data_IF_848654994856
#
_entry.id   IF_848654994856
#
_cell.length_a   1.000
_cell.length_b   1.000
_cell.length_c   1.000
_cell.angle_alpha   90.00
_cell.angle_beta   90.00
_cell.angle_gamma   90.00
#
_symmetry.space_group_name_H-M   'P 1'
#
loop_
_entity.id
_entity.type
_entity.pdbx_description
1 polymer ?
#
# COMPACT_ATOMS: atom_id res chain seq x y z
N UNK A 1 2.31 2.65 12.97
CA UNK A 1 3.24 3.26 13.17
C UNK A 1 3.23 4.44 12.09
N UNK A 2 3.63 5.78 11.98
CA UNK A 2 3.61 6.45 11.20
C UNK A 2 4.68 7.15 11.11
N UNK A 3 5.27 7.02 10.30
CA UNK A 3 6.48 8.11 9.78
C UNK A 3 6.65 9.69 9.70
N UNK A 4 5.33 10.23 9.26
CA UNK A 4 4.71 11.45 9.22
C UNK A 4 3.61 11.88 10.18
N UNK A 5 3.01 13.09 10.00
CA UNK A 5 2.03 13.57 10.47
C UNK A 5 1.66 14.81 9.77
N UNK A 6 0.77 15.56 10.59
CA UNK A 6 0.60 16.55 9.96
C UNK A 6 0.21 17.82 11.10
N UNK A 7 1.09 18.71 11.38
CA UNK A 7 0.52 19.78 11.92
C UNK A 7 -0.76 20.41 12.26
N UNK A 8 -1.62 20.54 11.22
CA UNK A 8 -2.68 21.35 10.98
C UNK A 8 -4.00 20.16 10.42
N UNK A 9 -5.02 20.17 10.81
CA UNK A 9 -6.38 19.35 10.86
C UNK A 9 -6.57 19.34 9.53
N UNK A 10 -6.09 20.45 8.70
CA UNK A 10 -6.50 20.57 7.31
C UNK A 10 -5.37 19.65 6.29
N UNK A 11 -4.37 19.08 7.05
CA UNK A 11 -3.47 18.06 6.28
C UNK A 11 -2.19 19.31 5.46
N UNK A 12 -1.98 20.35 5.84
CA UNK A 12 -1.26 20.91 4.87
C UNK A 12 0.21 21.20 5.23
N UNK A 13 0.53 20.64 6.43
CA UNK A 13 1.83 21.14 6.89
C UNK A 13 2.57 19.83 7.56
N UNK A 14 3.33 18.98 6.55
CA UNK A 14 3.70 17.98 6.98
C UNK A 14 4.91 18.23 8.59
N UNK A 15 4.78 17.37 9.59
CA UNK A 15 6.29 17.08 9.94
C UNK A 15 6.70 15.40 9.83
N UNK A 16 7.85 15.04 9.35
CA UNK A 16 8.52 13.69 9.85
C UNK A 16 9.17 13.47 11.12
N UNK A 17 8.83 11.81 11.44
CA UNK A 17 9.37 11.66 12.46
C UNK A 17 11.00 11.91 13.05
N UNK A 18 11.86 11.93 11.53
CA UNK A 18 13.27 12.33 11.90
C UNK A 18 13.55 13.57 12.11
N UNK A 19 12.63 14.90 11.93
CA UNK A 19 12.82 15.98 12.20
C UNK A 19 12.28 16.83 13.54
N UNK A 20 11.53 15.81 13.81
CA UNK A 20 10.37 15.97 15.37
C UNK A 20 11.65 16.44 16.50
N UNK A 21 11.25 17.44 17.66
CA UNK A 21 12.27 17.67 18.18
C UNK A 21 11.78 17.51 19.76
N UNK A 22 12.44 17.44 21.11
CA UNK A 22 11.90 17.13 22.09
C UNK A 22 10.64 17.78 22.85
N UNK A 23 10.52 19.24 21.98
CA UNK A 23 9.58 20.19 22.39
C UNK A 23 8.12 19.34 21.86
N UNK A 24 8.66 18.75 20.56
CA UNK A 24 7.30 18.58 19.94
C UNK A 24 6.62 17.02 20.89
N UNK A 25 6.96 16.77 21.87
CA UNK A 25 6.74 15.44 22.57
C UNK A 25 5.06 15.46 22.82
N UNK A 26 4.65 16.87 23.33
CA UNK A 26 3.46 17.10 23.75
C UNK A 26 2.66 17.57 23.15
N UNK A 27 3.17 17.96 21.97
CA UNK A 27 2.30 18.90 20.59
C UNK A 27 1.67 17.24 20.36
N UNK A 28 0.29 18.24 20.04
CA UNK A 28 -1.12 16.93 18.84
C UNK A 28 -0.52 16.94 17.49
N UNK A 29 -0.63 16.18 16.95
CA UNK A 29 -0.08 16.03 15.47
C UNK A 29 -1.31 15.14 14.95
N UNK A 30 -2.21 15.32 13.34
CA UNK A 30 -3.21 15.03 13.01
C UNK A 30 -2.53 13.45 12.06
N UNK A 31 -3.58 12.37 12.13
CA UNK A 31 -3.25 11.01 11.08
C UNK A 31 -3.10 11.40 9.82
N UNK A 32 -2.07 11.05 8.93
CA UNK A 32 -2.39 11.56 7.72
C UNK A 32 -3.22 10.66 6.67
N UNK A 33 -4.30 9.51 7.54
CA UNK A 33 -5.83 9.33 7.01
C UNK A 33 -6.37 10.04 6.99
N UNK A 34 -6.88 11.21 6.13
CA UNK A 34 -7.80 12.48 5.96
C UNK A 34 -9.56 12.27 6.76
N UNK A 35 -9.72 10.68 6.63
CA UNK A 35 -11.19 10.51 7.32
C UNK A 35 -10.98 9.94 8.92
N UNK A 36 -9.52 10.29 9.73
CA UNK A 36 -9.02 9.84 10.74
C UNK A 36 -9.03 11.07 11.50
N UNK A 37 -9.79 11.23 12.73
CA UNK A 37 -9.08 12.45 13.62
C UNK A 37 -8.54 12.38 14.96
N UNK A 38 -7.82 11.25 14.51
CA UNK A 38 -6.99 10.67 15.88
C UNK A 38 -5.70 11.51 15.79
N UNK A 39 -5.04 12.15 17.22
CA UNK A 39 -4.53 12.64 17.30
C UNK A 39 -2.95 12.09 17.84
N UNK A 40 -1.83 12.18 17.24
CA UNK A 40 -0.87 11.55 17.11
C UNK A 40 0.51 12.08 18.40
N UNK A 41 1.03 11.66 19.01
CA UNK A 41 2.19 12.18 19.38
C UNK A 41 3.39 11.21 19.02
N UNK A 42 4.87 12.27 18.90
CA UNK A 42 5.82 11.71 18.61
C UNK A 42 6.34 10.80 20.15
N UNK A 43 6.93 9.69 19.64
CA UNK A 43 7.41 9.02 20.38
C UNK A 43 8.57 8.85 19.67
N UNK A 44 9.70 7.86 20.92
CA UNK A 44 11.23 7.45 20.47
C UNK A 44 12.26 8.78 20.03
N UNK A 45 12.05 9.94 20.33
CA UNK A 45 13.25 10.94 20.17
C UNK A 45 14.35 10.44 20.75
N UNK A 46 14.20 9.96 21.73
CA UNK A 46 15.63 9.66 22.68
C UNK A 46 15.75 8.58 22.79
N UNK A 47 15.03 7.46 22.27
CA UNK A 47 15.30 6.39 22.19
C UNK A 47 16.25 5.56 21.53
N UNK A 48 16.35 4.10 21.28
CA UNK A 48 17.64 3.04 20.68
C UNK A 48 16.94 2.98 19.21
N UNK A 49 15.26 3.19 19.46
CA UNK A 49 14.59 3.30 18.36
C UNK A 49 14.03 4.40 17.60
N UNK A 50 14.20 4.28 16.16
CA UNK A 50 13.49 5.33 15.13
C UNK A 50 12.60 6.27 15.97
N UNK A 51 12.45 7.84 16.06
CA UNK A 51 10.80 7.75 16.13
C UNK A 51 10.21 7.93 15.27
N UNK A 52 8.91 8.03 16.03
CA UNK A 52 7.72 7.74 14.94
C UNK A 52 6.59 8.53 15.71
N UNK A 53 5.11 8.33 15.07
CA UNK A 53 4.09 8.82 15.53
C UNK A 53 2.83 7.60 16.11
N UNK A 54 2.05 7.73 16.87
CA UNK A 54 1.17 6.79 17.53
C UNK A 54 0.22 7.69 17.99
N UNK A 55 -1.14 7.21 18.12
CA UNK A 55 -2.28 7.60 18.89
C UNK A 55 -2.02 7.15 20.19
N UNK A 56 -1.39 7.45 21.08
CA UNK A 56 -1.46 7.29 22.12
C UNK A 56 -2.27 7.61 23.68
N UNK A 57 -3.65 8.66 23.32
CA UNK A 57 -4.52 9.02 24.09
C UNK A 57 -5.40 8.65 23.68
N UNK A 58 -6.37 8.10 24.42
CA UNK A 58 -7.73 7.43 24.04
C UNK A 58 -8.58 8.66 23.89
N UNK A 59 -8.57 9.97 24.12
CA UNK A 59 -9.68 10.62 23.93
C UNK A 59 -9.86 10.93 22.25
N UNK A 60 -8.92 11.00 21.44
CA UNK A 60 -8.63 10.58 19.54
C UNK A 60 -8.02 9.75 19.83
N UNK A 61 -8.69 8.52 19.54
CA UNK A 61 -7.91 7.44 19.05
C UNK A 61 -8.57 7.16 17.40
N UNK A 62 -8.00 6.12 16.74
CA UNK A 62 -8.02 6.26 15.23
C UNK A 62 -9.37 5.16 15.08
N UNK A 63 -9.30 6.08 14.46
CA UNK A 63 -11.09 4.76 13.22
C UNK A 63 -10.62 3.63 13.12
N UNK A 64 -11.78 1.97 13.43
CA UNK A 64 -11.29 0.99 13.28
C UNK A 64 -10.62 1.04 11.78
N UNK A 65 -9.86 0.16 11.69
CA UNK A 65 -9.17 -0.64 10.43
C UNK A 65 -8.15 0.51 9.61
N UNK A 66 -7.87 2.31 10.95
CA UNK A 66 -6.71 2.95 10.32
C UNK A 66 -5.20 2.16 10.29
N UNK A 67 -5.09 2.33 8.72
CA UNK A 67 -3.64 2.31 8.35
C UNK A 67 -2.44 2.31 9.04
N UNK A 68 -2.71 3.91 9.70
CA UNK A 68 -1.83 4.53 10.98
C UNK A 68 -1.34 3.78 12.06
N UNK A 69 -2.67 3.19 12.80
CA UNK A 69 -3.14 2.91 13.81
C UNK A 69 -2.34 1.25 14.04
N UNK A 70 -1.90 0.37 12.87
CA UNK A 70 -1.43 -0.59 13.27
C UNK A 70 -0.22 -0.59 12.83
N UNK A 71 0.45 -1.65 13.41
CA UNK A 71 1.78 -2.19 12.96
C UNK A 71 2.11 -3.06 11.41
N UNK A 72 0.65 -3.73 10.82
CA UNK A 72 0.95 -4.30 9.75
C UNK A 72 1.21 -3.77 8.29
N UNK A 73 1.49 -2.44 8.44
CA UNK A 73 2.27 -1.33 7.29
C UNK A 73 3.67 -1.08 7.55
N UNK A 74 4.09 -1.08 8.10
CA UNK A 74 5.42 -0.73 9.01
C UNK A 74 6.30 -1.09 7.97
N UNK A 75 7.08 0.51 7.07
CA UNK A 75 8.11 -0.22 6.37
C UNK A 75 9.48 0.72 7.02
N UNK A 76 10.55 -0.14 6.73
CA UNK A 76 11.51 0.25 7.55
C UNK A 76 12.97 0.50 6.66
N UNK A 77 12.99 1.65 6.40
CA UNK A 77 13.74 2.15 4.99
C UNK A 77 15.28 1.61 4.88
N UNK A 78 15.59 1.08 6.36
CA UNK A 78 17.04 0.71 6.66
C UNK A 78 17.69 -0.88 5.81
N UNK A 79 16.00 -1.77 5.79
CA UNK A 79 15.98 -2.63 4.91
C UNK A 79 16.69 -2.67 3.48
N UNK A 80 16.17 -1.39 3.01
CA UNK A 80 15.74 -1.34 1.35
C UNK A 80 16.80 -0.54 0.97
N UNK A 81 17.24 -0.86 -0.28
CA UNK A 81 17.98 -0.36 -0.86
C UNK A 81 17.24 0.68 -1.80
N UNK A 82 16.94 2.09 -1.67
CA UNK A 82 15.79 2.90 -2.95
C UNK A 82 16.58 3.34 -3.77
N UNK A 83 18.34 3.27 -3.93
CA UNK A 83 18.87 3.77 -5.30
C UNK A 83 18.94 2.68 -6.76
N UNK A 84 18.68 1.59 -6.06
CA UNK A 84 18.19 0.18 -7.13
C UNK A 84 16.73 0.55 -7.24
N UNK A 85 16.08 1.03 -7.10
CA UNK A 85 14.20 0.72 -6.99
C UNK A 85 13.94 1.50 -8.13
N UNK A 86 13.32 0.69 -9.03
CA UNK A 86 12.99 1.04 -10.25
C UNK A 86 11.49 0.30 -10.07
N UNK A 87 10.07 1.32 -10.36
CA UNK A 87 9.06 1.32 -10.05
C UNK A 87 8.57 0.45 -11.05
N UNK A 88 8.58 0.54 -12.33
CA UNK A 88 8.43 -0.10 -13.58
C UNK A 88 8.83 -1.55 -13.89
N UNK A 89 9.46 -1.54 -13.03
CA UNK A 89 10.52 -2.90 -13.52
C UNK A 89 10.19 -3.78 -12.26
N UNK A 90 9.76 -3.24 -10.84
CA UNK A 90 9.11 -3.77 -10.17
C UNK A 90 7.52 -4.43 -10.11
N UNK A 91 6.82 -3.64 -10.82
CA UNK A 91 5.53 -3.83 -10.85
C UNK A 91 5.65 -5.40 -12.04
N UNK A 92 6.79 -5.05 -13.40
CA UNK A 92 6.65 -5.91 -14.59
C UNK A 92 6.95 -7.58 -13.64
N UNK A 93 8.22 -7.36 -12.92
CA UNK A 93 8.27 -8.37 -12.06
C UNK A 93 7.26 -9.05 -11.64
N UNK A 94 6.12 -8.52 -10.61
CA UNK A 94 4.84 -9.02 -10.31
C UNK A 94 4.17 -9.57 -11.60
N UNK A 95 4.10 -9.33 -12.71
CA UNK A 95 3.24 -9.63 -13.40
C UNK A 95 3.92 -10.75 -14.42
N UNK A 96 5.41 -10.74 -14.32
CA UNK A 96 5.80 -12.10 -14.92
C UNK A 96 5.27 -13.54 -14.08
N UNK A 97 5.02 -14.13 -15.27
CA UNK A 97 4.70 -15.83 -14.84
C UNK A 97 6.35 -15.54 -14.32
N UNK A 98 6.52 -16.40 -13.24
CA UNK A 98 7.61 -17.21 -12.66
C UNK A 98 7.34 -18.25 -13.93
N UNK A 99 8.56 -18.00 -15.33
CA UNK A 99 9.03 -18.79 -15.56
C UNK A 99 10.05 -19.75 -14.62
N UNK A 100 10.08 -20.59 -14.01
CA UNK A 100 10.66 -21.38 -13.31
C UNK A 100 12.24 -20.62 -13.27
N UNK A 101 12.28 -19.90 -11.89
CA UNK A 101 14.11 -19.48 -11.93
C UNK A 101 14.73 -20.51 -12.07
N UNK A 102 15.18 -20.85 -13.25
CA UNK A 102 16.55 -21.73 -13.69
C UNK A 102 16.98 -21.46 -12.28
N UNK A 103 16.82 -22.56 -11.70
CA UNK A 103 17.75 -22.75 -10.66
C UNK A 103 18.87 -23.34 -10.93
N UNK A 104 19.74 -22.45 -11.43
CA UNK A 104 21.30 -22.48 -11.37
C UNK A 104 21.42 -23.26 -10.13
N UNK A 105 21.66 -24.39 -9.93
CA UNK A 105 21.79 -25.48 -9.12
C UNK A 105 23.48 -24.72 -8.84
N UNK A 106 23.69 -23.89 -8.75
CA UNK A 106 25.34 -23.31 -7.95
C UNK A 106 24.98 -23.81 -6.71
N UNK A 107 25.31 -25.26 -6.24
CA UNK A 107 25.42 -25.62 -4.84
C UNK A 107 26.36 -24.89 -3.99
N UNK A 108 25.99 -23.27 -3.77
CA UNK A 108 27.11 -22.37 -3.27
C UNK A 108 26.69 -22.53 -1.48
N UNK A 109 28.03 -22.99 -1.01
CA UNK A 109 27.79 -22.69 0.23
C UNK A 109 27.12 -21.97 0.84
N UNK A 110 26.13 -21.60 1.84
CA UNK A 110 25.79 -20.73 2.23
C UNK A 110 26.55 -20.12 2.68
N UNK A 111 26.88 -18.80 2.39
CA UNK A 111 27.90 -17.97 2.80
C UNK A 111 27.24 -17.11 3.75
N UNK A 112 27.57 -17.28 4.91
CA UNK A 112 27.32 -16.43 6.30
C UNK A 112 28.33 -14.67 6.01
N UNK A 113 27.05 -14.20 5.12
CA UNK A 113 27.30 -12.81 4.61
C UNK A 113 26.00 -12.10 4.98
N UNK A 114 26.88 -10.70 4.84
CA UNK A 114 25.24 -9.56 6.13
C UNK A 114 24.72 -9.66 5.04
N UNK A 115 22.92 -9.36 5.33
CA UNK A 115 22.02 -9.44 4.20
C UNK A 115 22.08 -7.70 3.72
N UNK A 116 22.38 -8.18 2.53
CA UNK A 116 22.69 -7.16 1.95
C UNK A 116 21.31 -5.74 0.97
N UNK A 117 21.19 -4.87 1.95
CA UNK A 117 19.84 -4.04 1.25
C UNK A 117 19.35 -4.38 -0.36
N UNK A 118 18.13 -4.69 -0.48
CA UNK A 118 17.58 -4.72 -1.62
C UNK A 118 16.16 -3.58 -1.90
N UNK A 119 15.95 -3.50 -3.52
CA UNK A 119 14.79 -2.86 -3.15
C UNK A 119 13.19 -3.11 -2.88
N UNK A 120 12.49 -3.04 -2.64
CA UNK A 120 11.26 -3.39 -2.44
C UNK A 120 10.81 -4.28 -3.83
N UNK A 121 10.26 -5.53 -3.52
CA UNK A 121 9.89 -6.13 -4.62
C UNK A 121 8.51 -6.99 -4.65
N UNK A 122 8.04 -6.87 -3.27
CA UNK A 122 6.50 -7.53 -3.05
C UNK A 122 5.27 -6.51 -3.37
N UNK A 123 4.17 -6.82 -3.93
CA UNK A 123 3.37 -5.86 -3.43
C UNK A 123 2.87 -4.95 -2.34
N UNK A 124 3.17 -5.74 -1.00
CA UNK A 124 3.23 -5.78 -0.01
C UNK A 124 4.29 -4.59 0.42
N UNK A 125 5.73 -4.75 0.49
CA UNK A 125 6.75 -3.78 0.57
C UNK A 125 6.63 -2.43 -0.45
N UNK A 126 6.03 -2.69 -1.44
CA UNK A 126 6.04 -1.56 -2.39
C UNK A 126 4.69 -0.57 -1.87
N UNK A 127 3.35 -1.31 -1.34
CA UNK A 127 2.39 -0.66 -0.73
C UNK A 127 2.77 -0.33 0.68
N UNK A 128 3.69 -0.82 1.55
CA UNK A 128 4.14 0.08 2.68
C UNK A 128 4.67 0.87 2.31
N UNK A 129 6.02 1.12 2.01
CA UNK A 129 6.92 1.91 1.35
C UNK A 129 5.87 3.17 1.21
N UNK A 130 4.92 3.45 0.32
CA UNK A 130 3.99 4.15 -0.57
C UNK A 130 2.69 4.82 0.81
N UNK A 131 2.90 4.07 1.37
CA UNK A 131 2.17 4.03 2.52
C UNK A 131 2.70 5.09 3.87
N UNK A 132 4.19 4.86 3.78
CA UNK A 132 5.25 5.64 4.82
C UNK A 132 5.66 7.18 4.56
N UNK A 133 5.64 7.59 3.05
CA UNK A 133 5.71 8.39 2.52
C UNK A 133 4.37 9.62 1.99
N UNK A 134 4.51 10.30 2.42
CA UNK A 134 3.25 11.56 1.40
C UNK A 134 3.35 11.22 -0.27
N UNK A 135 2.00 11.46 -0.54
CA UNK A 135 1.74 11.55 -1.49
C UNK A 135 2.93 12.06 -2.83
N UNK A 136 3.46 13.62 -2.30
CA UNK A 136 4.02 14.25 -3.42
C UNK A 136 5.71 13.80 -3.18
N UNK A 137 5.92 12.61 -2.25
CA UNK A 137 7.62 12.43 -2.20
C UNK A 137 7.34 11.63 -3.05
N UNK A 138 9.39 11.25 -3.32
CA UNK A 138 9.61 10.56 -4.01
C UNK A 138 10.16 9.10 -3.88
N UNK A 139 10.34 8.14 -4.05
CA UNK A 139 10.83 7.14 -3.87
C UNK A 139 12.05 6.44 -4.89
N UNK A 140 12.97 6.42 -5.12
CA UNK A 140 13.43 6.28 -6.21
C UNK A 140 13.33 7.54 -7.37
N UNK A 141 12.97 7.14 -8.82
CA UNK A 141 12.48 7.99 -9.57
C UNK A 141 11.12 8.25 -9.68
N UNK A 142 10.59 8.39 -8.95
CA UNK A 142 8.72 8.40 -9.04
C UNK A 142 8.09 8.93 -7.90
N UNK A 143 7.00 9.44 -8.03
CA UNK A 143 6.27 10.35 -6.64
C UNK A 143 5.46 8.54 -6.14
N UNK A 144 5.12 9.44 -4.67
CA UNK A 144 3.81 8.42 -4.27
C UNK A 144 2.77 7.98 -5.20
N UNK A 145 2.42 9.34 -5.02
CA UNK A 145 1.05 9.86 -5.83
C UNK A 145 0.68 9.25 -7.67
N UNK A 146 1.89 8.72 -7.72
CA UNK A 146 2.30 8.34 -9.26
C UNK A 146 2.28 6.83 -9.33
N UNK A 147 2.36 5.81 -7.76
CA UNK A 147 2.55 4.68 -7.60
C UNK A 147 1.56 4.23 -7.14
N UNK A 148 1.01 4.89 -6.15
CA UNK A 148 -0.63 4.42 -5.10
C UNK A 148 -1.53 5.10 -5.46
N UNK A 149 -2.86 4.78 -6.32
CA UNK A 149 -3.65 5.31 -5.64
C UNK A 149 -4.59 4.71 -4.57
N UNK A 150 -4.79 5.59 -3.66
CA UNK A 150 -5.44 5.44 -2.55
C UNK A 150 -6.26 7.19 -2.09
N UNK A 151 -7.27 6.88 -0.98
CA UNK A 151 -7.63 7.94 -0.52
C UNK A 151 -6.98 9.59 -0.59
N UNK A 152 -5.45 9.34 -0.70
CA UNK A 152 -4.84 10.63 0.06
C UNK A 152 -4.61 11.03 -1.30
N UNK A 153 -4.26 10.20 -2.62
CA UNK A 153 -3.72 10.23 -3.65
C UNK A 153 -4.79 10.89 -5.05
N UNK A 154 -6.22 10.57 -4.89
CA UNK A 154 -7.52 10.40 -5.97
C UNK A 154 -7.09 11.92 -6.43
N UNK A 155 -6.77 12.86 -6.03
CA UNK A 155 -6.84 14.21 -6.68
C UNK A 155 -5.79 14.25 -7.63
N UNK A 156 -4.66 13.59 -7.94
CA UNK A 156 -3.76 13.08 -8.88
C UNK A 156 -4.46 12.38 -10.02
N UNK A 157 -5.74 12.04 -10.18
CA UNK A 157 -6.22 11.01 -11.23
C UNK A 157 -7.87 12.04 -11.59
N UNK A 158 -7.37 13.12 -12.31
CA UNK A 158 -8.45 13.43 -12.74
C UNK A 158 -9.28 12.58 -14.12
N UNK A 159 -7.79 12.55 -14.89
CA UNK A 159 -8.28 11.71 -15.89
C UNK A 159 -8.47 10.50 -15.60
N UNK A 160 -8.60 9.47 -14.73
CA UNK A 160 -8.73 8.40 -14.53
C UNK A 160 -7.38 7.22 -14.18
N UNK A 161 -6.89 6.19 -13.64
CA UNK A 161 -5.87 5.18 -13.50
C UNK A 161 -5.67 4.35 -14.13
N UNK A 162 -3.97 5.04 -14.86
CA UNK A 162 -3.83 4.13 -16.34
C UNK A 162 -2.38 3.66 -16.08
N UNK A 163 -1.59 2.67 -16.46
CA UNK A 163 -0.36 2.13 -16.49
C UNK A 163 -0.14 1.68 -15.21
N UNK A 164 0.81 0.82 -15.40
CA UNK A 164 1.30 0.56 -13.52
C UNK A 164 1.17 1.16 -12.92
N UNK A 165 0.07 1.07 -11.83
CA UNK A 165 -0.31 1.34 -10.84
C UNK A 165 -0.42 0.30 -9.79
N UNK A 166 -0.37 0.36 -8.53
CA UNK A 166 -1.15 0.17 -7.06
C UNK A 166 -2.61 0.86 -7.03
N UNK A 167 -3.37 0.06 -6.36
CA UNK A 167 -4.51 0.78 -6.19
C UNK A 167 -5.03 0.10 -4.88
N UNK A 168 -5.56 0.83 -3.81
CA UNK A 168 -5.70 0.48 -2.58
C UNK A 168 -7.40 0.52 -2.85
N UNK A 169 -7.93 -0.60 -2.12
CA UNK A 169 -9.81 -1.00 -2.82
C UNK A 169 -10.29 -1.83 -2.21
N UNK A 170 -11.53 -1.27 -1.89
CA UNK A 170 -12.68 -2.49 -1.45
C UNK A 170 -13.31 -3.27 -2.51
N UNK A 171 -14.33 -4.47 -1.71
CA UNK A 171 -15.03 -5.19 -3.07
C UNK A 171 -16.15 -4.77 -3.28
N UNK A 172 -17.07 -4.72 -4.30
CA UNK A 172 -18.63 -4.44 -4.79
C UNK A 172 -19.31 -5.17 -3.96
N UNK A 173 -20.63 -4.93 -4.36
CA UNK A 173 -21.71 -6.36 -3.62
C UNK A 173 -21.70 -7.31 -4.12
N UNK A 174 -21.84 -7.01 -5.83
CA UNK A 174 -21.55 -8.28 -6.75
C UNK A 174 -20.04 -8.02 -6.99
N UNK A 175 -19.49 -8.32 -6.87
CA UNK A 175 -17.38 -8.30 -6.71
C UNK A 175 -17.64 -9.50 -7.92
N UNK A 176 -18.24 -10.53 -8.31
CA UNK A 176 -17.40 -11.86 -9.45
C UNK A 176 -18.16 -11.82 -10.34
N UNK A 177 -18.09 -12.03 -11.67
CA UNK A 177 -18.44 -13.20 -12.30
C UNK A 177 -17.55 -14.18 -13.21
N UNK A 178 -18.32 -15.54 -12.41
CA UNK A 178 -17.57 -16.75 -12.90
C UNK A 178 -17.79 -16.95 -14.22
N UNK A 179 -18.53 -16.62 -15.26
CA UNK A 179 -18.37 -16.84 -16.76
C UNK A 179 -17.44 -16.22 -17.11
N UNK A 180 -17.24 -14.92 -16.95
CA UNK A 180 -15.83 -14.20 -17.29
C UNK A 180 -14.70 -14.46 -16.50
N UNK A 181 -14.39 -15.30 -15.69
CA UNK A 181 -13.63 -14.71 -14.56
C UNK A 181 -12.70 -13.55 -14.63
N UNK A 182 -14.10 -12.84 -14.00
CA UNK A 182 -13.91 -11.85 -13.70
C UNK A 182 -14.13 -11.23 -12.22
N UNK A 183 -13.12 -10.19 -11.44
CA UNK A 183 -13.56 -9.43 -10.05
C UNK A 183 -13.87 -7.87 -10.23
N UNK A 184 -14.07 -7.47 -9.40
CA UNK A 184 -14.82 -5.72 -9.40
C UNK A 184 -14.56 -5.16 -8.17
N UNK A 185 -13.72 -4.54 -8.21
CA UNK A 185 -13.00 -3.68 -6.98
C UNK A 185 -13.55 -1.81 -7.40
N UNK A 186 -13.38 -1.38 -5.83
CA UNK A 186 -13.56 0.16 -6.47
C UNK A 186 -12.51 0.67 -5.04
N UNK A 187 -11.76 2.06 -6.10
CA UNK A 187 -11.00 2.86 -5.15
C UNK A 187 -11.19 4.08 -5.96
N UNK A 188 -10.94 5.24 -5.28
CA UNK A 188 -10.38 4.88 -3.32
C UNK A 188 -11.37 4.40 -2.82
N UNK A 189 -11.21 3.70 -1.17
CA UNK A 189 -11.56 3.23 -0.17
C UNK A 189 -13.01 4.06 0.09
N UNK A 190 -12.68 5.33 0.17
CA UNK A 190 -13.57 6.13 0.82
C UNK A 190 -14.87 6.33 -0.61
N UNK A 191 -13.99 7.35 -1.34
CA UNK A 191 -14.94 7.87 -2.30
C UNK A 191 -15.81 6.99 -3.44
N UNK A 192 -15.09 5.53 -3.45
CA UNK A 192 -15.19 4.71 -4.60
C UNK A 192 -15.53 4.83 -6.04
N UNK A 193 -14.68 6.03 -6.27
CA UNK A 193 -14.96 6.73 -7.49
C UNK A 193 -14.73 6.07 -8.83
N UNK A 194 -13.72 5.33 -8.92
CA UNK A 194 -13.61 4.32 -10.20
C UNK A 194 -14.05 2.70 -9.75
N UNK A 195 -14.16 2.20 -10.91
CA UNK A 195 -14.37 0.81 -10.73
C UNK A 195 -13.21 0.28 -11.40
N UNK A 196 -12.85 -0.98 -11.10
CA UNK A 196 -11.25 -1.71 -10.94
C UNK A 196 -11.98 -3.17 -11.49
N UNK A 197 -11.64 -3.54 -12.86
CA UNK A 197 -11.71 -5.20 -13.49
C UNK A 197 -10.56 -6.09 -13.02
N UNK A 198 -10.67 -6.82 -12.59
CA UNK A 198 -9.34 -8.04 -12.81
C UNK A 198 -9.89 -9.11 -13.38
N UNK A 199 -8.83 -9.59 -14.56
CA UNK A 199 -9.53 -10.06 -15.63
C UNK A 199 -8.61 -11.59 -15.87
N UNK A 200 -9.02 -12.59 -16.03
CA UNK A 200 -8.46 -13.79 -15.53
C UNK A 200 -8.41 -14.78 -16.87
N UNK A 201 -7.27 -14.83 -17.33
CA UNK A 201 -6.86 -16.47 -17.93
C UNK A 201 -7.15 -17.76 -17.44
N UNK A 202 -6.19 -17.36 -16.52
CA UNK A 202 -6.22 -18.97 -15.63
C UNK A 202 -6.88 -18.93 -14.43
N UNK A 203 -7.80 -20.28 -14.19
CA UNK A 203 -9.27 -20.63 -13.76
C UNK A 203 -8.82 -20.59 -12.05
N UNK A 204 -7.27 -21.59 -11.86
CA UNK A 204 -7.33 -21.65 -10.75
C UNK A 204 -6.84 -20.58 -10.06
N UNK A 205 -5.99 -19.88 -10.85
CA UNK A 205 -5.95 -18.24 -9.91
C UNK A 205 -6.78 -17.57 -9.89
N UNK A 206 -7.67 -17.74 -10.55
CA UNK A 206 -9.11 -16.67 -10.75
C UNK A 206 -9.83 -17.35 -9.39
N UNK A 207 -10.27 -18.53 -9.04
CA UNK A 207 -10.88 -19.47 -7.95
C UNK A 207 -10.02 -18.92 -6.77
N UNK A 208 -8.50 -19.08 -6.48
CA UNK A 208 -8.03 -18.70 -5.79
C UNK A 208 -8.14 -17.76 -5.26
N UNK A 209 -7.81 -16.22 -6.21
CA UNK A 209 -7.97 -14.99 -5.25
C UNK A 209 -9.58 -14.61 -5.43
N UNK A 210 -10.27 -15.28 -5.45
CA UNK A 210 -12.07 -14.50 -5.73
C UNK A 210 -11.93 -15.72 -4.50
N UNK A 211 -11.90 -16.03 -3.87
CA UNK A 211 -11.81 -17.11 -2.36
C UNK A 211 -11.84 -15.85 -1.59
N UNK A 212 -10.10 -15.98 -1.62
CA UNK A 212 -9.25 -15.18 -0.24
C UNK A 212 -9.85 -13.66 -0.81
N UNK A 213 -10.25 -13.28 -1.51
CA UNK A 213 -11.38 -11.83 -1.71
C UNK A 213 -12.57 -12.25 -0.93
N UNK A 214 -13.07 -13.66 -1.20
CA UNK A 214 -14.75 -13.57 -0.55
C UNK A 214 -14.53 -13.85 1.03
N UNK A 215 -13.64 -14.25 1.32
CA UNK A 215 -13.27 -14.53 2.51
C UNK A 215 -12.64 -13.51 3.54
N UNK A 216 -12.44 -12.69 2.86
CA UNK A 216 -11.98 -11.42 3.37
C UNK A 216 -12.42 -9.66 2.94
N UNK A 217 -13.82 -9.80 2.18
CA UNK A 217 -14.31 -8.73 1.78
C UNK A 217 -14.54 -7.57 2.53
N UNK A 218 -14.61 -7.61 3.97
CA UNK A 218 -14.79 -6.81 5.16
C UNK A 218 -13.10 -6.24 4.97
N UNK A 219 -11.98 -6.03 4.12
CA UNK A 219 -11.21 -5.63 4.49
C UNK A 219 -10.33 -5.15 3.22
N UNK A 220 -9.15 -4.26 3.22
CA UNK A 220 -8.89 -3.93 2.08
C UNK A 220 -8.07 -4.65 1.26
N UNK A 221 -8.17 -4.30 -0.04
CA UNK A 221 -7.53 -5.18 -1.12
C UNK A 221 -6.29 -4.84 -1.86
N UNK A 222 -5.00 -4.62 -2.15
CA UNK A 222 -4.60 -3.80 -2.68
C UNK A 222 -4.27 -4.54 -4.68
N UNK A 223 -4.24 -3.97 -5.38
CA UNK A 223 -3.63 -4.78 -6.44
C UNK A 223 -2.87 -4.01 -7.50
N UNK A 224 -1.81 -4.59 -7.70
CA UNK A 224 -1.19 -3.98 -8.93
C UNK A 224 -1.04 -4.72 -10.08
N UNK A 225 -2.05 -3.58 -10.67
CA UNK A 225 -2.31 -3.98 -12.42
C UNK A 225 -1.60 -3.11 -13.29
N UNK A 226 -1.46 -3.37 -14.87
CA UNK A 226 -1.12 -2.08 -16.04
C UNK A 226 -3.12 -2.43 -16.23
N UNK A 227 -3.41 -0.85 -15.49
CA UNK A 227 -4.47 -0.56 -15.96
C UNK A 227 -4.62 -0.01 -17.37
N UNK A 228 -5.84 -0.35 -17.91
CA UNK A 228 -6.48 0.27 -19.27
C UNK A 228 -7.83 0.71 -19.22
N UNK A 229 -8.65 1.71 -19.79
CA UNK A 229 -10.04 2.53 -20.02
C UNK A 229 -10.54 1.10 -20.63
N UNK A 230 -11.65 1.03 -19.83
CA UNK A 230 -13.03 0.28 -20.62
C UNK A 230 -13.76 0.94 -21.44
N UNK A 231 -14.53 0.15 -22.16
CA UNK A 231 -16.08 1.08 -22.58
C UNK A 231 -16.53 2.24 -21.71
N UNK A 232 -16.57 1.60 -20.59
CA UNK A 232 -17.62 2.61 -19.43
C UNK A 232 -16.48 3.28 -18.68
N UNK A 233 -16.92 4.94 -18.53
CA UNK A 233 -16.32 5.74 -18.04
C UNK A 233 -16.01 5.57 -16.40
N UNK A 234 -14.68 5.84 -15.82
CA UNK A 234 -14.16 5.25 -14.83
C UNK A 234 -13.93 4.03 -14.01
N UNK A 235 -14.29 3.06 -15.41
CA UNK A 235 -13.84 2.03 -15.55
C UNK A 235 -12.41 1.37 -15.99
N UNK A 236 -11.70 0.25 -15.25
CA UNK A 236 -10.26 0.43 -15.64
C UNK A 236 -10.31 -1.47 -15.45
N UNK A 237 -9.20 -1.76 -16.36
CA UNK A 237 -9.37 -3.14 -16.31
C UNK A 237 -7.58 -4.10 -16.53
N UNK A 238 -7.61 -4.94 -15.78
CA UNK A 238 -6.25 -5.15 -16.34
C UNK A 238 -5.97 -6.71 -15.79
N UNK A 239 -5.60 -7.26 -16.60
CA UNK A 239 -5.40 -8.83 -16.78
C UNK A 239 -4.20 -9.38 -15.52
N UNK A 240 -5.08 -10.04 -14.80
CA UNK A 240 -3.90 -10.94 -13.34
C UNK A 240 -3.13 -12.62 -14.02
N UNK A 241 -2.74 -12.40 -13.83
CA UNK A 241 -1.40 -13.48 -14.36
C UNK A 241 -0.54 -14.07 -13.13
N UNK A 242 -1.12 -13.61 -12.01
CA UNK A 242 -0.52 -14.35 -11.05
C UNK A 242 -1.10 -13.66 -9.75
N UNK A 243 -1.02 -14.27 -8.40
CA UNK A 243 -1.30 -14.28 -7.14
C UNK A 243 -0.36 -13.27 -6.42
N UNK A 244 1.08 -13.12 -7.09
CA UNK A 244 1.48 -11.82 -6.52
C UNK A 244 0.95 -10.55 -6.41
N UNK A 245 0.24 -10.31 -7.69
CA UNK A 245 -0.19 -9.06 -7.97
C UNK A 245 -1.54 -8.45 -7.04
N UNK A 246 -1.80 -9.52 -6.41
CA UNK A 246 -3.12 -9.01 -4.91
C UNK A 246 -2.46 -9.77 -4.01
N UNK A 247 -3.14 -8.44 -2.88
CA UNK A 247 -2.58 -8.54 -1.59
C UNK A 247 -3.78 -8.54 -0.67
N UNK A 248 -4.15 -9.02 0.50
CA UNK A 248 -5.14 -8.45 1.57
C UNK A 248 -4.65 -8.03 2.42
N UNK A 249 -5.27 -6.46 3.18
CA UNK A 249 -4.50 -6.03 4.23
C UNK A 249 -5.23 -6.18 5.33
N UNK A 250 -4.72 -7.04 5.96
CA UNK A 250 -5.12 -7.63 7.21
C UNK A 250 -5.18 -6.33 8.61
N UNK A 251 -5.99 -5.24 8.55
CA UNK A 251 -5.76 -4.72 10.36
C UNK A 251 -6.10 -5.47 11.56
N UNK A 252 -5.35 -5.94 12.25
CA UNK A 252 -5.59 -6.42 12.99
C UNK A 252 -5.58 -4.78 14.21
N UNK A 253 -7.05 -5.23 14.40
CA UNK A 253 -7.40 -4.36 15.43
C UNK A 253 -6.72 -4.81 16.61
N UNK A 254 -5.99 -3.15 17.24
CA UNK A 254 -5.83 -3.42 18.65
C UNK A 254 -7.04 -4.10 19.55
N UNK A 255 -6.72 -5.12 20.10
CA UNK A 255 -7.72 -5.99 20.90
C UNK A 255 -7.54 -4.64 22.56
N UNK A 256 -8.53 -4.14 22.44
CA UNK A 256 -8.17 -3.27 23.78
C UNK A 256 -7.31 -3.57 25.19
#
# INVERSE_FOLDING_TARGET
MAKYAFRDEQRKEIIYSNEAVKEDRNTAFYCPNADCNAQLYICAIDGSKAAYFRATKPQHPHIPNCLYGTRSIEFDENQFDESRFDYDKAMESLFGLTDTAIASNKSGEHSIGEPQKHPPRTIRQMYSMCKSLPVKSKYGNKEIGEMLLDDRSEYRYPKGCFGNRIIEATVKKRFYDSEKKQIYLTAPVTSKKYSFVLDFSDNDTYKFIRNEIFNNSDKIIIVGGKWKPTDKYNYFISSVNGRKQVAIIKCFGSLT
#
